data_IF_256879783758
#
_entry.id   IF_256879783758
#
_cell.length_a   1.000
_cell.length_b   1.000
_cell.length_c   1.000
_cell.angle_alpha   90.00
_cell.angle_beta   90.00
_cell.angle_gamma   90.00
#
_symmetry.space_group_name_H-M   'P 1'
#
loop_
_entity.id
_entity.type
_entity.pdbx_description
1 polymer ?
#
# COMPACT_ATOMS: atom_id res chain seq x y z
N UNK A 1 -37.19 11.02 -13.87
CA UNK A 1 -36.95 9.63 -13.78
C UNK A 1 -36.14 9.21 -12.10
N UNK A 2 -37.09 8.58 -11.32
CA UNK A 2 -37.33 8.25 -9.85
C UNK A 2 -35.99 7.26 -9.48
N UNK A 3 -35.95 6.41 -10.28
CA UNK A 3 -34.96 5.50 -10.45
C UNK A 3 -33.99 4.89 -11.73
N UNK A 4 -32.78 5.00 -11.10
CA UNK A 4 -31.68 4.81 -12.01
C UNK A 4 -30.83 3.12 -11.80
N UNK A 5 -30.80 2.82 -13.19
CA UNK A 5 -30.58 1.34 -14.02
C UNK A 5 -29.37 1.56 -14.65
N UNK A 6 -28.22 1.34 -14.18
CA UNK A 6 -26.83 1.67 -15.01
C UNK A 6 -25.89 0.52 -14.68
N UNK A 7 -25.05 0.31 -15.84
CA UNK A 7 -23.92 -0.99 -15.40
C UNK A 7 -22.39 -0.25 -15.57
N UNK A 8 -21.58 -0.33 -14.49
CA UNK A 8 -20.68 -0.14 -14.48
C UNK A 8 -19.36 -1.14 -15.05
N UNK A 9 -18.79 -1.63 -15.51
CA UNK A 9 -18.11 -1.80 -15.52
C UNK A 9 -16.32 -1.64 -15.12
N UNK A 10 -15.83 -2.71 -15.17
CA UNK A 10 -14.71 -2.13 -14.55
C UNK A 10 -13.70 -1.34 -15.09
N UNK A 11 -13.60 -1.41 -16.71
CA UNK A 11 -13.02 -0.05 -17.34
C UNK A 11 -13.51 0.84 -17.48
N UNK A 12 -14.81 1.04 -17.26
CA UNK A 12 -15.12 2.68 -16.71
C UNK A 12 -14.81 3.14 -15.15
N UNK A 13 -15.44 2.31 -14.10
CA UNK A 13 -14.46 2.56 -13.15
C UNK A 13 -12.94 3.15 -12.76
N UNK A 14 -11.96 2.30 -13.66
CA UNK A 14 -10.59 2.89 -13.53
C UNK A 14 -10.27 3.51 -14.92
N UNK A 15 -11.07 4.08 -15.75
CA UNK A 15 -11.33 5.41 -16.20
C UNK A 15 -11.74 6.14 -15.53
N UNK A 16 -12.77 6.24 -14.65
CA UNK A 16 -13.16 7.38 -14.06
C UNK A 16 -12.05 7.73 -12.59
N UNK A 17 -11.28 6.80 -12.54
CA UNK A 17 -10.46 6.94 -11.12
C UNK A 17 -9.23 6.94 -11.70
N UNK A 18 -8.90 7.21 -12.67
CA UNK A 18 -7.23 7.21 -13.55
C UNK A 18 -6.40 8.29 -12.60
N UNK A 19 -6.70 9.47 -12.35
CA UNK A 19 -5.98 10.70 -12.14
C UNK A 19 -5.47 10.38 -10.27
N UNK A 20 -6.42 9.47 -10.16
CA UNK A 20 -6.39 9.27 -8.47
C UNK A 20 -4.87 8.32 -8.74
N UNK A 21 -4.87 7.34 -9.33
CA UNK A 21 -3.77 6.10 -9.37
C UNK A 21 -2.28 7.02 -9.84
N UNK A 22 -2.90 7.97 -11.04
CA UNK A 22 -1.46 8.80 -11.06
C UNK A 22 -1.09 9.67 -10.66
N UNK A 23 -1.94 9.82 -9.50
CA UNK A 23 -1.26 11.18 -8.24
C UNK A 23 -0.30 10.43 -7.34
N UNK A 24 -0.60 8.75 -7.16
CA UNK A 24 0.23 8.09 -6.68
C UNK A 24 1.77 7.72 -6.66
N UNK A 25 2.08 7.92 -7.54
CA UNK A 25 3.78 8.07 -8.68
C UNK A 25 4.78 8.94 -8.07
N UNK A 26 3.54 10.46 -7.71
CA UNK A 26 4.77 11.33 -7.09
C UNK A 26 5.42 10.89 -5.99
N UNK A 27 4.64 10.43 -4.89
CA UNK A 27 4.75 10.28 -3.78
C UNK A 27 5.51 9.01 -3.79
N UNK A 28 5.51 7.91 -4.74
CA UNK A 28 6.40 6.77 -4.46
C UNK A 28 8.09 7.45 -5.03
N UNK A 29 7.79 7.99 -6.16
CA UNK A 29 9.35 8.43 -6.62
C UNK A 29 9.66 9.80 -5.50
N UNK A 30 9.09 10.56 -5.04
CA UNK A 30 9.70 10.96 -3.78
C UNK A 30 10.44 10.41 -2.84
N UNK A 31 9.87 9.23 -2.27
CA UNK A 31 10.24 8.91 -0.93
C UNK A 31 11.29 8.00 -1.75
N UNK A 32 11.46 7.41 -2.76
CA UNK A 32 12.82 6.37 -3.38
C UNK A 32 14.05 7.53 -3.58
N UNK A 33 13.56 8.44 -3.61
CA UNK A 33 14.66 9.69 -3.76
C UNK A 33 15.16 10.10 -2.72
N UNK A 34 14.44 10.02 -1.42
CA UNK A 34 14.82 10.67 0.07
C UNK A 34 15.12 10.15 0.30
N UNK A 35 14.82 8.22 0.35
CA UNK A 35 15.72 7.20 1.32
C UNK A 35 17.43 6.66 0.04
N UNK A 36 16.99 7.46 -1.14
CA UNK A 36 19.08 7.53 -2.09
C UNK A 36 18.97 5.97 -2.13
N UNK A 37 17.84 5.22 -2.40
CA UNK A 37 18.10 3.73 -2.86
C UNK A 37 17.78 3.76 -4.26
N UNK A 38 17.89 2.32 -4.96
CA UNK A 38 17.48 1.74 -6.21
C UNK A 38 16.11 0.96 -6.00
N UNK A 39 15.66 1.09 -7.18
CA UNK A 39 13.93 0.04 -6.70
C UNK A 39 14.70 -1.09 -6.62
N UNK A 40 16.21 -1.74 -7.15
CA UNK A 40 16.08 -2.91 -6.92
C UNK A 40 16.41 -3.29 -5.90
N UNK A 41 16.43 -2.63 -4.58
CA UNK A 41 16.77 -2.31 -3.15
C UNK A 41 15.86 -2.64 -2.50
N UNK A 42 14.89 -2.96 -3.06
CA UNK A 42 13.68 -2.95 -2.22
C UNK A 42 13.23 -4.46 -2.47
N UNK A 43 13.22 -5.62 -1.39
CA UNK A 43 13.45 -6.61 -0.85
C UNK A 43 11.94 -7.02 -1.10
N UNK A 44 10.99 -6.45 -0.63
CA UNK A 44 9.51 -6.72 -0.32
C UNK A 44 8.62 -5.85 -0.44
N UNK A 45 7.51 -5.79 -1.16
CA UNK A 45 6.24 -4.91 -1.22
C UNK A 45 5.21 -5.63 -0.43
N UNK A 46 4.43 -5.01 0.37
CA UNK A 46 3.73 -5.23 1.03
C UNK A 46 2.29 -4.07 0.98
N UNK A 47 1.23 -4.48 0.83
CA UNK A 47 -0.15 -3.70 0.45
C UNK A 47 -0.86 -3.76 1.44
N UNK A 48 -1.37 -2.44 2.16
CA UNK A 48 -2.00 -2.33 2.89
C UNK A 48 -2.99 -1.46 3.05
N UNK A 49 -4.32 -1.41 3.62
CA UNK A 49 -5.59 -0.98 3.36
C UNK A 49 -5.94 -1.47 2.69
N UNK A 50 -7.65 -1.19 2.45
CA UNK A 50 -8.30 -2.02 1.37
C UNK A 50 -8.77 -1.54 -0.07
N UNK A 51 -8.44 -0.41 -0.33
CA UNK A 51 -8.05 0.08 -1.61
C UNK A 51 -7.36 -0.70 -2.37
N UNK A 52 -6.21 -1.22 -1.78
CA UNK A 52 -4.83 -1.81 -2.60
C UNK A 52 -5.84 -3.58 -3.09
N UNK A 53 -6.45 -3.84 -2.27
CA UNK A 53 -7.43 -4.93 -3.48
C UNK A 53 -7.68 -4.64 -4.86
N UNK A 54 -8.02 -3.50 -5.47
CA UNK A 54 -8.65 -2.65 -6.40
C UNK A 54 -7.01 -3.58 -7.29
N UNK A 55 -7.29 -4.23 -8.43
CA UNK A 55 -6.12 -4.63 -9.50
C UNK A 55 -5.74 -3.41 -9.93
N UNK A 56 -6.26 -2.55 -10.39
CA UNK A 56 -5.05 -1.56 -10.90
C UNK A 56 -3.75 -0.74 -9.93
N UNK A 57 -4.49 -0.91 -8.57
CA UNK A 57 -3.33 -0.76 -7.68
C UNK A 57 -2.70 -1.34 -7.58
N UNK A 58 -2.51 -2.67 -7.56
CA UNK A 58 -1.57 -3.71 -7.72
C UNK A 58 -0.44 -3.89 -8.65
N UNK A 59 -1.38 -3.38 -9.81
CA UNK A 59 -0.27 -3.70 -11.28
C UNK A 59 0.43 -2.26 -11.07
N UNK A 60 -0.44 -1.06 -10.70
CA UNK A 60 0.76 0.28 -10.75
C UNK A 60 1.98 0.14 -9.74
N UNK A 61 1.90 -0.99 -8.37
CA UNK A 61 2.57 -0.74 -7.67
C UNK A 61 4.00 -1.88 -8.59
N UNK A 62 3.32 -2.88 -8.82
CA UNK A 62 4.55 -3.68 -9.60
C UNK A 62 5.25 -3.27 -11.01
N UNK A 63 4.47 -2.04 -11.64
CA UNK A 63 5.28 -1.49 -12.55
C UNK A 63 6.61 -0.63 -11.67
N UNK A 64 6.04 0.67 -10.68
CA UNK A 64 6.92 1.17 -10.20
C UNK A 64 7.88 0.01 -9.62
N UNK A 65 7.71 -0.55 -9.13
CA UNK A 65 8.87 -1.61 -8.35
C UNK A 65 9.45 -2.31 -9.32
N UNK A 66 9.28 -2.36 -10.80
CA UNK A 66 10.27 -3.00 -11.71
C UNK A 66 9.95 -4.87 -11.58
N UNK A 67 8.04 -4.67 -11.57
CA UNK A 67 7.89 -6.04 -11.60
C UNK A 67 7.71 -7.06 -10.47
N UNK A 68 7.66 -6.51 -8.95
CA UNK A 68 8.49 -7.38 -8.05
C UNK A 68 6.60 -7.22 -7.31
N UNK A 69 6.17 -8.52 -7.33
CA UNK A 69 4.79 -9.02 -6.83
C UNK A 69 4.87 -8.79 -5.26
N UNK A 70 3.66 -8.19 -4.77
CA UNK A 70 3.45 -7.80 -3.43
C UNK A 70 3.05 -9.40 -2.66
N UNK A 71 3.93 -8.80 -1.65
CA UNK A 71 3.68 -10.46 -0.46
C UNK A 71 2.10 -10.06 0.05
N UNK A 72 1.88 -11.46 -0.29
CA UNK A 72 0.24 -12.06 0.39
C UNK A 72 -0.14 -12.01 1.65
N UNK A 73 1.17 -12.95 2.26
CA UNK A 73 1.35 -13.27 3.76
C UNK A 73 0.61 -12.46 4.69
N UNK A 74 0.12 -10.91 4.23
CA UNK A 74 -0.68 -9.66 5.54
C UNK A 74 -1.55 -9.50 4.66
N UNK A 75 -2.62 -9.66 5.69
CA UNK A 75 -3.90 -8.96 5.91
C UNK A 75 -3.80 -7.21 5.78
N UNK A 76 -4.24 -6.78 4.60
CA UNK A 76 -4.56 -5.41 4.82
C UNK A 76 -5.40 -4.76 5.40
N UNK A 77 -6.20 -5.60 5.95
CA UNK A 77 -7.58 -4.52 6.56
C UNK A 77 -7.15 -4.44 8.23
N UNK A 78 -6.16 -5.55 8.81
CA UNK A 78 -5.85 -5.72 10.27
C UNK A 78 -4.11 -4.96 10.73
N UNK A 79 -3.75 -5.33 9.50
CA UNK A 79 -2.29 -5.50 9.76
C UNK A 79 -1.90 -3.85 10.50
N UNK A 80 -2.20 -3.51 10.32
CA UNK A 80 -1.78 -1.78 10.87
C UNK A 80 -2.21 -1.81 12.60
N UNK A 81 -3.45 -2.76 12.87
CA UNK A 81 -3.99 -3.11 14.03
C UNK A 81 -3.24 -4.09 15.05
N UNK A 82 -3.07 -4.80 14.36
CA UNK A 82 -1.88 -5.74 14.98
C UNK A 82 -0.48 -5.35 14.86
N UNK A 83 -0.08 -4.68 14.61
CA UNK A 83 1.69 -3.64 14.34
C UNK A 83 1.08 -2.63 15.81
N UNK A 84 -0.08 -2.14 15.76
CA UNK A 84 -0.15 -1.27 16.99
C UNK A 84 -0.49 -2.03 18.33
N UNK A 85 -1.12 -3.19 18.19
CA UNK A 85 -0.88 -3.90 19.75
C UNK A 85 0.17 -4.36 20.04
N UNK A 86 0.89 -4.83 18.89
CA UNK A 86 2.48 -5.38 19.26
C UNK A 86 3.08 -4.14 20.01
N UNK A 87 3.74 -2.91 18.91
CA UNK A 87 3.70 -1.47 19.68
C UNK A 87 3.64 -1.34 21.39
N UNK A 88 2.19 -1.51 21.77
CA UNK A 88 1.96 -1.57 23.10
C UNK A 88 2.29 -2.31 24.40
N UNK A 89 2.91 -3.58 23.71
CA UNK A 89 3.18 -4.82 24.62
C UNK A 89 4.53 -4.45 24.21
N UNK A 90 5.40 -3.81 23.07
CA UNK A 90 6.76 -3.05 23.73
C UNK A 90 7.07 -2.50 24.52
N UNK A 91 5.88 -1.72 24.55
CA UNK A 91 5.89 -0.27 25.72
C UNK A 91 5.81 -0.74 27.25
N UNK A 92 4.91 -2.02 27.18
CA UNK A 92 4.55 -2.54 28.53
C UNK A 92 5.86 -3.31 28.73
N UNK A 93 6.92 -3.83 28.02
CA UNK A 93 8.04 -4.43 28.36
C UNK A 93 7.49 -6.07 28.01
N UNK A 94 6.76 -6.69 27.52
CA UNK A 94 5.81 -7.27 27.16
C UNK A 94 6.68 -8.59 26.04
N UNK A 95 6.60 -7.49 25.63
CA UNK A 95 7.73 -8.08 23.84
C UNK A 95 8.69 -7.37 24.16
N UNK A 96 10.00 -8.11 24.21
CA UNK A 96 11.53 -8.01 23.78
C UNK A 96 12.19 -8.02 22.59
N UNK A 97 13.49 -7.46 22.76
CA UNK A 97 14.22 -7.32 21.63
C UNK A 97 13.97 -6.68 20.45
N UNK A 98 12.89 -6.09 20.72
CA UNK A 98 12.65 -5.26 19.30
C UNK A 98 12.58 -3.17 19.63
N UNK A 99 13.18 -2.94 18.46
CA UNK A 99 14.00 -1.27 18.53
C UNK A 99 13.14 -0.99 17.51
N UNK A 100 12.24 0.25 17.65
CA UNK A 100 11.99 1.22 16.38
C UNK A 100 12.16 2.32 16.86
N UNK A 101 12.55 2.94 15.66
CA UNK A 101 13.25 4.41 15.17
C UNK A 101 12.54 4.94 14.36
N UNK A 102 11.51 5.66 14.47
CA UNK A 102 10.69 7.07 13.36
C UNK A 102 11.24 7.71 13.09
N UNK A 103 10.95 8.40 12.36
CA UNK A 103 11.57 9.79 11.20
C UNK A 103 10.30 10.98 11.64
N UNK A 104 10.57 12.09 11.66
CA UNK A 104 9.49 13.51 11.49
C UNK A 104 9.94 14.32 10.26
#
# INVERSE_FOLDING_TARGET
PLHLDEKLTRAQFQQLTADLLERCKTPFHNVIKDAGISINEIDHVVLVGGSTRMPAVAELVKELTGGKEANKGVNPDEVVAIGASLQAGVLKGEVKDVLLLDVT
#
